data_IF_127170236913
#
_entry.id   IF_127170236913
#
_cell.length_a   1.000
_cell.length_b   1.000
_cell.length_c   1.000
_cell.angle_alpha   90.00
_cell.angle_beta   90.00
_cell.angle_gamma   90.00
#
_symmetry.space_group_name_H-M   'P 1'
#
loop_
_entity.id
_entity.type
_entity.pdbx_description
1 polymer ?
#
# COMPACT_ATOMS: atom_id res chain seq x y z
N UNK A 1 16.95 6.17 2.45
CA UNK A 1 15.81 5.94 2.71
C UNK A 1 15.58 6.28 4.00
N UNK A 2 13.60 7.21 3.48
CA UNK A 2 13.20 7.53 4.32
C UNK A 2 11.74 6.20 4.13
N UNK A 3 11.10 6.47 5.52
CA UNK A 3 10.07 5.56 5.68
C UNK A 3 8.94 6.26 6.25
N UNK A 4 7.69 5.42 5.29
CA UNK A 4 5.93 5.30 6.08
C UNK A 4 5.55 4.81 5.98
N UNK A 5 4.09 4.63 6.94
CA UNK A 5 2.89 3.81 6.70
C UNK A 5 1.75 4.09 6.10
N UNK A 6 0.93 3.20 5.55
CA UNK A 6 -0.51 3.73 5.29
C UNK A 6 -1.32 2.79 6.00
N UNK A 7 -2.42 3.13 6.66
CA UNK A 7 -2.68 2.08 7.35
C UNK A 7 -4.20 1.77 6.46
N UNK A 8 -4.37 0.50 6.08
CA UNK A 8 -5.96 0.26 4.97
C UNK A 8 -6.58 -0.32 6.43
N UNK A 9 -7.80 -0.01 6.27
CA UNK A 9 -9.23 -0.06 6.86
C UNK A 9 -9.30 -1.94 7.08
N UNK A 10 -9.84 -2.33 8.12
CA UNK A 10 -9.67 -3.31 8.11
C UNK A 10 -11.09 -4.57 7.58
N UNK A 11 -11.87 -3.68 6.89
CA UNK A 11 -12.57 -4.64 6.25
C UNK A 11 -12.29 -4.74 4.53
N UNK A 12 -11.10 -4.55 4.37
CA UNK A 12 -10.49 -4.39 3.06
C UNK A 12 -10.13 -5.88 3.13
N UNK A 13 -9.64 -6.96 2.28
CA UNK A 13 -9.08 -8.44 2.27
C UNK A 13 -7.86 -8.33 2.41
N UNK A 14 -6.73 -8.92 3.00
CA UNK A 14 -5.37 -8.70 3.13
C UNK A 14 -4.68 -9.13 1.91
N UNK A 15 -5.30 -10.01 1.23
CA UNK A 15 -5.35 -10.63 -0.23
C UNK A 15 -5.14 -9.36 -1.31
N UNK A 16 -6.16 -8.74 -0.95
CA UNK A 16 -6.53 -7.41 -2.03
C UNK A 16 -5.09 -6.35 -2.05
N UNK A 17 -5.08 -6.45 -0.71
CA UNK A 17 -3.79 -5.26 -0.26
C UNK A 17 -2.62 -5.92 -1.04
N UNK A 18 -2.24 -7.17 -0.68
CA UNK A 18 -1.14 -8.21 -1.48
C UNK A 18 -1.16 -8.15 -2.65
N UNK A 19 -2.07 -7.86 -3.60
CA UNK A 19 -2.26 -8.21 -5.02
C UNK A 19 -1.92 -6.54 -5.40
N UNK A 20 -2.79 -5.77 -4.71
CA UNK A 20 -2.22 -4.32 -5.03
C UNK A 20 -0.78 -3.85 -4.80
N UNK A 21 -0.04 -4.19 -4.51
CA UNK A 21 0.95 -4.01 -3.80
C UNK A 21 1.86 -4.67 -4.99
N UNK A 22 1.24 -5.96 -5.18
CA UNK A 22 2.12 -6.51 -6.22
C UNK A 22 2.40 -5.88 -7.05
N UNK A 23 0.97 -5.61 -7.83
CA UNK A 23 1.26 -4.40 -8.92
C UNK A 23 2.13 -3.52 -9.12
N UNK A 24 2.28 -3.00 -7.67
CA UNK A 24 2.92 -1.54 -7.78
C UNK A 24 4.70 -1.95 -7.93
N UNK A 25 4.88 -3.07 -7.34
CA UNK A 25 6.05 -3.47 -7.39
C UNK A 25 6.93 -4.05 -9.20
N UNK A 26 6.04 -4.17 -9.66
CA UNK A 26 6.31 -3.95 -11.26
C UNK A 26 5.99 -2.44 -11.79
N UNK A 27 5.38 -1.47 -11.12
CA UNK A 27 5.70 -0.48 -11.77
C UNK A 27 7.23 0.76 -11.96
N UNK A 28 7.40 0.67 -13.15
CA UNK A 28 8.61 1.09 -13.33
C UNK A 28 8.92 2.87 -12.49
N UNK A 29 7.97 3.63 -12.65
CA UNK A 29 8.10 4.63 -11.82
C UNK A 29 8.02 4.43 -10.00
N UNK A 30 8.01 3.12 -9.66
CA UNK A 30 8.18 2.37 -7.97
C UNK A 30 8.91 1.76 -7.88
N UNK A 31 9.80 1.36 -9.13
CA UNK A 31 10.83 0.48 -8.65
C UNK A 31 11.97 0.55 -7.82
N UNK A 32 12.07 1.74 -7.16
CA UNK A 32 13.01 1.86 -5.73
C UNK A 32 12.37 2.05 -4.68
N UNK A 33 10.90 1.64 -4.73
CA UNK A 33 9.77 1.92 -3.20
C UNK A 33 10.04 0.62 -3.01
N UNK A 34 10.84 0.25 -1.74
CA UNK A 34 10.25 -1.42 -0.94
C UNK A 34 8.78 -1.09 -0.02
N UNK A 35 8.48 -2.36 -0.21
CA UNK A 35 6.93 -2.48 0.72
C UNK A 35 7.28 -3.75 1.29
N UNK A 36 6.77 -3.11 2.48
CA UNK A 36 6.99 -4.63 4.05
C UNK A 36 5.23 -4.41 4.23
N UNK A 37 4.96 -5.69 4.03
CA UNK A 37 3.62 -6.11 4.86
C UNK A 37 3.49 -6.94 6.25
N UNK A 38 3.10 -6.31 7.41
CA UNK A 38 3.37 -6.92 8.70
C UNK A 38 2.01 -8.02 8.33
N UNK A 39 2.02 -9.43 8.89
CA UNK A 39 0.90 -9.83 8.77
C UNK A 39 -0.44 -9.34 9.29
N UNK A 40 -1.67 -9.39 8.73
CA UNK A 40 -2.45 -9.05 9.21
C UNK A 40 -3.03 -9.23 10.48
N UNK A 41 -4.08 -8.50 11.05
CA UNK A 41 -4.55 -9.13 11.97
C UNK A 41 -6.18 -9.33 12.33
N UNK A 42 -7.02 -10.42 12.73
CA UNK A 42 -8.53 -10.27 12.61
C UNK A 42 -9.01 -8.85 13.34
N UNK A 43 -9.57 -8.20 12.47
CA UNK A 43 -10.45 -7.02 12.90
C UNK A 43 -9.28 -5.89 13.08
N UNK A 44 -8.18 -5.74 12.70
CA UNK A 44 -7.15 -4.80 12.86
C UNK A 44 -7.23 -4.31 11.39
N UNK A 45 -6.89 -3.03 11.39
CA UNK A 45 -5.88 -2.25 10.11
C UNK A 45 -4.52 -2.94 9.80
N UNK A 46 -4.73 -3.13 8.10
CA UNK A 46 -3.75 -4.00 7.38
C UNK A 46 -2.56 -2.44 7.22
N UNK A 47 -1.28 -2.48 7.94
CA UNK A 47 -0.38 -1.84 8.24
C UNK A 47 0.69 -2.26 6.84
N UNK A 48 0.76 -0.96 5.77
CA UNK A 48 1.70 -1.20 4.77
C UNK A 48 2.68 0.17 5.19
N UNK A 49 3.81 -0.64 5.42
CA UNK A 49 5.51 0.15 5.05
C UNK A 49 5.85 0.52 3.99
N UNK A 50 6.48 1.78 3.64
CA UNK A 50 6.71 1.82 2.31
C UNK A 50 8.51 2.81 2.52
N UNK A 51 8.91 2.45 2.06
CA UNK A 51 10.37 2.89 2.19
C UNK A 51 10.81 3.31 0.64
N UNK A 52 11.39 4.75 0.72
CA UNK A 52 12.60 5.06 -0.71
C UNK A 52 13.28 6.50 -0.35
N UNK A 53 13.68 6.58 -1.14
CA UNK A 53 14.74 7.77 -1.23
C UNK A 53 14.56 9.08 -1.04
N UNK A 54 13.05 9.33 -1.56
CA UNK A 54 12.68 10.60 -1.86
C UNK A 54 10.75 10.58 -1.36
N UNK A 55 10.83 11.23 -0.29
CA UNK A 55 9.34 12.13 -0.01
C UNK A 55 8.38 11.54 -1.48
N UNK A 56 8.61 12.12 -2.04
CA UNK A 56 8.02 12.43 -2.69
C UNK A 56 7.44 10.56 -3.89
N UNK A 57 8.40 9.62 -3.24
CA UNK A 57 8.60 8.80 -4.17
C UNK A 57 7.15 8.11 -3.09
N UNK A 58 7.49 8.12 -1.75
CA UNK A 58 6.25 7.66 -0.96
C UNK A 58 4.90 7.93 -0.96
N UNK A 59 4.69 9.49 -1.43
CA UNK A 59 3.71 9.77 -1.80
C UNK A 59 2.78 9.40 -2.85
N UNK A 60 3.53 9.07 -3.95
CA UNK A 60 3.19 8.56 -4.88
C UNK A 60 3.00 6.93 -4.78
N UNK A 61 3.66 6.32 -4.40
CA UNK A 61 3.58 4.86 -3.70
C UNK A 61 1.83 4.99 -3.21
N UNK A 62 1.77 5.91 -1.80
CA UNK A 62 0.49 5.93 -1.25
C UNK A 62 -0.89 6.02 -2.60
N UNK A 63 -0.60 7.00 -3.18
CA UNK A 63 -1.89 7.58 -4.09
C UNK A 63 -1.96 6.24 -4.90
N UNK A 64 -0.96 5.52 -5.64
CA UNK A 64 -0.94 4.65 -6.55
C UNK A 64 -1.65 3.45 -5.73
N UNK A 65 -1.18 2.84 -4.15
CA UNK A 65 -2.08 2.04 -3.53
C UNK A 65 -3.36 2.34 -3.33
N UNK A 66 -4.03 3.47 -3.00
CA UNK A 66 -5.27 4.10 -3.04
C UNK A 66 -5.97 3.79 -3.95
N UNK A 67 -5.62 4.33 -5.24
CA UNK A 67 -6.36 4.16 -6.70
C UNK A 67 -6.19 2.60 -6.92
N UNK A 68 -5.39 1.87 -6.90
CA UNK A 68 -5.81 0.56 -7.24
C UNK A 68 -6.57 -0.42 -6.43
N UNK A 69 -6.67 0.15 -4.73
CA UNK A 69 -8.02 -0.70 -3.94
C UNK A 69 -9.43 -0.31 -4.27
N UNK A 70 -9.24 1.43 -4.98
CA UNK A 70 -10.55 2.11 -5.32
C UNK A 70 -11.32 1.80 -6.44
N UNK A 71 -10.44 1.27 -7.70
CA UNK A 71 -10.42 0.30 -9.01
C UNK A 71 -10.83 -0.91 -8.63
N UNK A 72 -10.29 -1.71 -7.52
CA UNK A 72 -10.82 -2.86 -7.05
C UNK A 72 -12.16 -3.14 -6.25
N UNK A 73 -12.60 -1.71 -6.13
CA UNK A 73 -13.95 -1.60 -5.45
C UNK A 73 -14.12 -1.44 -4.08
N UNK A 74 -12.76 -1.13 -3.05
CA UNK A 74 -12.69 -1.08 -1.99
C UNK A 74 -12.60 0.37 -1.40
N UNK A 75 -13.70 0.86 -0.77
CA UNK A 75 -13.13 2.02 0.36
C UNK A 75 -12.59 1.84 1.46
N UNK A 76 -11.33 3.33 1.03
CA UNK A 76 -10.50 3.01 2.14
C UNK A 76 -10.52 4.16 3.35
N UNK A 77 -11.58 4.85 2.93
CA UNK A 77 -12.15 6.01 4.25
C UNK A 77 -14.03 5.81 4.06
N UNK A 78 -14.75 4.19 4.63
CA UNK A 78 -16.26 3.94 5.07
C UNK A 78 -16.58 4.49 5.98
#
# INVERSE_FOLDING_TARGET
MMKDDMAIHAGIPEKAVKAAVSKLQDDEQLVDVTWTLPRARPGRPIKVAIEAERSADIQLAKQRLEQLLGEAGYDLYP
#
